data_IF_240991702972
#
_entry.id   IF_240991702972
#
_cell.length_a   1.000
_cell.length_b   1.000
_cell.length_c   1.000
_cell.angle_alpha   90.00
_cell.angle_beta   90.00
_cell.angle_gamma   90.00
#
_symmetry.space_group_name_H-M   'P 1'
#
loop_
_entity.id
_entity.type
_entity.pdbx_description
1 polymer ?
#
# COMPACT_ATOMS: atom_id res chain seq x y z
N UNK A 1 -1.82 -17.35 -26.84
CA UNK A 1 -2.45 -16.85 -25.23
C UNK A 1 -3.36 -15.29 -25.96
N UNK A 2 -4.71 -16.07 -25.24
CA UNK A 2 -5.29 -14.72 -25.35
C UNK A 2 -5.28 -13.43 -24.48
N UNK A 3 -4.83 -12.40 -25.05
CA UNK A 3 -4.35 -11.35 -23.73
C UNK A 3 -5.78 -11.03 -23.14
N UNK A 4 -6.23 -11.25 -21.38
CA UNK A 4 -6.97 -10.73 -21.35
C UNK A 4 -6.33 -9.26 -20.79
N UNK A 5 -7.10 -7.79 -21.43
CA UNK A 5 -7.06 -6.90 -21.02
C UNK A 5 -7.78 -6.50 -19.84
N UNK A 6 -7.27 -6.12 -18.28
CA UNK A 6 -7.95 -5.67 -17.06
C UNK A 6 -8.27 -4.72 -17.62
N UNK A 7 -9.38 -4.36 -17.78
CA UNK A 7 -9.65 -2.57 -17.69
C UNK A 7 -9.89 -2.01 -16.40
N UNK A 8 -9.61 -1.54 -15.42
CA UNK A 8 -10.01 -0.39 -14.54
C UNK A 8 -10.94 0.84 -14.21
N UNK A 9 -12.17 0.51 -14.06
CA UNK A 9 -13.08 1.96 -14.20
C UNK A 9 -12.84 2.90 -13.56
N UNK A 10 -12.97 4.27 -13.80
CA UNK A 10 -12.60 5.44 -12.58
C UNK A 10 -13.82 5.49 -11.43
N UNK A 11 -15.09 4.68 -12.21
CA UNK A 11 -16.29 4.23 -11.03
C UNK A 11 -15.62 3.27 -10.03
N UNK A 12 -14.70 1.89 -10.66
CA UNK A 12 -14.49 1.08 -9.71
C UNK A 12 -13.25 1.78 -8.84
N UNK A 13 -12.67 2.84 -9.09
CA UNK A 13 -11.27 3.63 -8.56
C UNK A 13 -11.82 3.94 -7.42
N UNK A 14 -12.94 5.04 -7.58
CA UNK A 14 -13.87 5.46 -6.61
C UNK A 14 -14.57 4.36 -5.77
N UNK A 15 -15.34 3.70 -6.19
CA UNK A 15 -15.38 2.81 -5.09
C UNK A 15 -14.81 2.62 -3.81
N UNK A 16 -13.65 1.70 -4.48
CA UNK A 16 -12.39 1.57 -3.78
C UNK A 16 -11.59 2.51 -2.80
N UNK A 17 -11.62 3.44 -3.23
CA UNK A 17 -11.52 4.58 -2.74
C UNK A 17 -12.76 5.62 -1.56
N UNK A 18 -13.29 5.16 -1.68
CA UNK A 18 -14.37 5.14 -0.47
C UNK A 18 -14.55 4.44 0.52
N UNK A 19 -14.28 2.88 0.15
CA UNK A 19 -13.80 2.03 1.11
C UNK A 19 -12.51 1.78 2.14
N UNK A 20 -11.79 2.80 1.48
CA UNK A 20 -10.50 2.98 1.77
C UNK A 20 -10.44 4.26 3.18
N UNK A 21 -11.53 5.00 2.72
CA UNK A 21 -11.71 6.20 3.35
C UNK A 21 -12.13 5.44 4.92
N UNK A 22 -13.33 5.27 4.57
CA UNK A 22 -14.01 4.11 5.92
C UNK A 22 -13.06 3.33 6.34
N UNK A 23 -12.49 2.65 5.83
CA UNK A 23 -11.37 1.99 6.91
C UNK A 23 -10.58 2.53 7.49
N UNK A 24 -9.87 3.97 6.75
CA UNK A 24 -8.81 4.77 7.37
C UNK A 24 -9.92 5.28 9.19
N UNK A 25 -10.79 5.50 9.30
CA UNK A 25 -11.57 5.69 10.45
C UNK A 25 -11.72 4.38 11.16
N UNK A 26 -11.41 3.33 10.68
CA UNK A 26 -11.92 2.26 12.03
C UNK A 26 -10.90 2.08 12.95
N UNK A 27 -11.33 1.35 13.94
CA UNK A 27 -10.65 1.16 15.20
C UNK A 27 -9.41 -0.09 14.54
N UNK A 28 -9.44 -0.61 13.73
CA UNK A 28 -8.53 -1.38 13.45
C UNK A 28 -7.52 -1.02 12.44
N UNK A 29 -7.51 0.18 11.64
CA UNK A 29 -6.30 1.21 11.39
C UNK A 29 -5.61 1.81 12.23
N UNK A 30 -6.38 2.27 13.41
CA UNK A 30 -5.59 3.49 14.17
C UNK A 30 -4.91 2.32 15.32
N UNK A 31 -5.29 0.77 15.36
CA UNK A 31 -4.40 0.07 15.91
C UNK A 31 -3.21 -0.37 15.35
N UNK A 32 -3.22 -0.28 13.49
CA UNK A 32 -2.53 -0.78 13.07
C UNK A 32 -0.96 0.52 13.26
N UNK A 33 -1.78 1.95 12.84
CA UNK A 33 -0.87 2.87 13.21
C UNK A 33 -0.12 3.12 14.52
N UNK A 34 -0.83 2.80 15.57
CA UNK A 34 -0.27 2.85 16.82
C UNK A 34 0.83 1.91 16.96
N UNK A 35 1.22 1.00 16.17
CA UNK A 35 2.31 -0.05 16.45
C UNK A 35 3.37 1.00 16.08
N UNK A 36 3.50 2.03 14.87
CA UNK A 36 4.47 3.47 14.50
C UNK A 36 5.60 2.38 13.67
N UNK A 37 5.35 1.31 12.89
CA UNK A 37 6.21 1.06 11.79
C UNK A 37 5.92 0.82 10.39
N UNK A 38 6.74 1.61 9.43
CA UNK A 38 6.25 1.49 8.26
C UNK A 38 6.80 0.02 7.68
N UNK A 39 5.56 -0.58 7.02
CA UNK A 39 5.80 -1.94 6.11
C UNK A 39 6.90 -2.42 5.57
N UNK A 40 6.88 -0.97 4.67
CA UNK A 40 8.32 -1.40 3.76
C UNK A 40 9.55 -1.35 3.87
N UNK A 41 10.04 -0.10 5.10
CA UNK A 41 11.37 0.23 5.25
C UNK A 41 11.33 -0.65 6.84
N UNK A 42 10.32 -1.00 7.42
CA UNK A 42 10.51 -1.36 9.03
C UNK A 42 10.70 -0.17 9.93
N UNK A 43 10.89 0.98 9.38
CA UNK A 43 11.54 1.78 10.23
C UNK A 43 10.23 2.30 11.53
N UNK A 44 10.92 2.96 12.68
CA UNK A 44 9.63 3.24 13.82
C UNK A 44 9.23 4.81 13.21
N UNK A 45 7.95 4.90 13.47
CA UNK A 45 7.49 6.41 13.03
C UNK A 45 6.70 6.71 13.90
N UNK A 46 6.32 7.96 14.08
CA UNK A 46 4.58 8.87 14.72
C UNK A 46 3.94 8.32 14.25
N UNK A 47 2.99 7.99 14.75
CA UNK A 47 1.33 7.87 13.85
C UNK A 47 0.59 8.55 13.14
N UNK A 48 1.24 10.02 13.06
CA UNK A 48 0.95 11.20 12.50
C UNK A 48 1.96 10.94 11.14
N UNK A 49 2.90 10.56 11.26
CA UNK A 49 3.88 10.47 9.82
C UNK A 49 3.69 9.29 8.91
N UNK A 50 3.16 8.23 9.56
CA UNK A 50 1.98 7.13 9.11
C UNK A 50 0.86 7.68 7.86
N UNK A 51 1.59 7.24 6.91
CA UNK A 51 -0.10 7.41 5.92
C UNK A 51 -0.43 5.98 5.42
N UNK A 52 -1.57 5.69 4.62
CA UNK A 52 -2.23 4.43 4.24
C UNK A 52 -1.79 4.21 2.80
N UNK A 53 -0.98 3.93 2.63
CA UNK A 53 -0.15 2.83 1.15
C UNK A 53 -1.42 1.45 0.86
N UNK A 54 -1.28 1.71 -0.78
CA UNK A 54 -1.96 0.56 -0.97
C UNK A 54 -1.17 -0.36 -1.63
N UNK A 55 -1.05 -2.01 -1.23
CA UNK A 55 0.39 -2.39 -1.32
C UNK A 55 -0.06 -2.82 -3.24
N UNK A 56 -1.32 -2.92 -3.74
CA UNK A 56 -1.54 -3.37 -4.91
C UNK A 56 -2.05 -2.05 -5.33
N UNK A 57 -1.75 -0.45 -6.04
CA UNK A 57 -2.51 0.44 -6.35
C UNK A 57 -3.72 0.42 -6.87
N UNK A 58 -4.55 1.13 -6.61
CA UNK A 58 -6.78 1.17 -6.45
C UNK A 58 -6.44 1.23 -8.61
N UNK A 59 -5.29 1.69 -8.87
CA UNK A 59 -5.76 2.43 -10.35
C UNK A 59 -4.96 0.82 -11.17
N UNK A 60 -4.25 0.24 -10.66
CA UNK A 60 -3.90 -1.76 -10.91
C UNK A 60 -5.46 -2.76 -10.60
N UNK A 61 -6.03 -2.17 -10.29
CA UNK A 61 -7.00 -2.70 -9.58
C UNK A 61 -7.33 -3.26 -8.06
N UNK A 62 -6.20 -2.99 -7.57
CA UNK A 62 -6.28 -3.12 -6.12
C UNK A 62 -7.26 -2.41 -5.39
N UNK A 63 -7.43 -3.17 -4.29
CA UNK A 63 -9.10 -2.94 -3.64
C UNK A 63 -8.84 -2.15 -1.74
N UNK A 64 -10.03 -1.63 -1.54
CA UNK A 64 -9.83 -1.09 -0.41
C UNK A 64 -10.04 -1.78 1.07
N UNK A 65 -9.02 -2.69 0.83
CA UNK A 65 -9.49 -3.87 1.83
C UNK A 65 -8.39 -4.02 3.15
N UNK A 66 -8.63 -4.42 4.03
CA UNK A 66 -7.71 -4.56 5.31
C UNK A 66 -6.48 -5.26 4.54
N UNK A 67 -6.35 -6.08 3.61
CA UNK A 67 -5.15 -6.87 3.23
C UNK A 67 -4.56 -6.16 2.03
N UNK A 68 -4.93 -5.27 1.37
CA UNK A 68 -4.70 -4.92 0.76
C UNK A 68 -3.87 -3.01 0.94
N UNK A 69 -4.36 -2.71 2.13
CA UNK A 69 -3.88 -1.55 3.07
C UNK A 69 -3.10 -1.54 3.88
N UNK A 70 -1.70 -0.95 3.85
CA UNK A 70 -1.16 -1.08 4.90
C UNK A 70 0.00 0.23 5.19
N UNK A 71 0.67 0.51 6.54
CA UNK A 71 1.01 1.95 7.29
C UNK A 71 2.13 2.03 6.38
N UNK A 72 2.42 2.78 5.79
CA UNK A 72 4.03 3.54 5.12
C UNK A 72 4.35 4.47 5.43
N UNK A 73 5.75 5.02 5.82
CA UNK A 73 5.96 6.40 5.83
C UNK A 73 6.06 7.23 4.14
N UNK A 74 6.13 8.37 5.00
CA UNK A 74 5.87 9.35 3.34
C UNK A 74 7.06 9.06 2.43
N UNK A 75 8.06 8.66 2.85
CA UNK A 75 8.79 8.82 2.35
C UNK A 75 9.10 7.58 1.05
N UNK A 76 8.63 6.23 1.68
CA UNK A 76 8.48 5.00 0.81
C UNK A 76 7.14 5.16 0.18
N UNK A 77 6.28 5.29 0.89
CA UNK A 77 4.48 5.86 0.17
C UNK A 77 4.81 6.80 -0.88
N UNK A 78 6.02 7.43 -1.27
CA UNK A 78 6.53 8.68 -2.64
C UNK A 78 7.45 7.89 -3.04
N UNK A 79 8.37 6.88 -3.08
CA UNK A 79 8.83 6.28 -4.23
C UNK A 79 7.96 5.24 -4.81
N UNK A 80 7.66 4.20 -4.11
CA UNK A 80 7.05 3.54 -4.44
C UNK A 80 5.72 3.98 -5.40
N UNK A 81 5.08 4.78 -5.41
CA UNK A 81 3.71 5.58 -6.02
C UNK A 81 2.79 4.43 -7.01
N UNK A 82 2.76 3.95 -7.81
CA UNK A 82 1.80 3.32 -8.82
C UNK A 82 2.32 2.05 -8.96
N UNK A 83 3.74 1.41 -8.64
CA UNK A 83 4.50 0.64 -8.54
C UNK A 83 4.05 -0.83 -7.73
N UNK A 84 3.88 -1.71 -8.13
CA UNK A 84 3.87 -2.81 -7.51
C UNK A 84 4.98 -3.07 -6.58
N UNK A 85 5.15 -3.89 -5.49
CA UNK A 85 5.90 -4.45 -5.21
C UNK A 85 7.38 -5.17 -5.66
N UNK A 86 6.86 -6.04 -6.70
CA UNK A 86 7.83 -6.57 -7.48
C UNK A 86 8.63 -6.04 -8.58
N UNK A 87 7.84 -4.67 -8.86
CA UNK A 87 8.18 -3.43 -9.59
C UNK A 87 8.86 -2.46 -9.09
N UNK A 88 9.11 -2.16 -7.53
CA UNK A 88 10.13 -1.35 -6.44
C UNK A 88 11.51 -1.62 -6.13
N UNK A 89 12.11 -1.61 -7.33
CA UNK A 89 13.59 -1.90 -6.76
C UNK A 89 13.76 -1.82 -5.56
N UNK A 90 13.87 -1.22 -4.62
CA UNK A 90 14.11 -0.67 -3.06
C UNK A 90 13.44 -1.57 -1.98
N UNK A 91 12.43 -2.16 -2.86
CA UNK A 91 11.71 -3.16 -2.08
C UNK A 91 12.39 -4.72 -2.28
N UNK A 92 12.51 -4.92 -3.69
CA UNK A 92 13.33 -5.94 -3.99
C UNK A 92 14.75 -6.27 -3.42
N UNK A 93 15.04 -5.18 -3.77
CA UNK A 93 16.97 -5.23 -3.01
C UNK A 93 17.08 -5.79 -1.53
N UNK A 94 15.69 -5.38 -0.81
CA UNK A 94 15.77 -6.13 0.54
C UNK A 94 15.57 -7.32 0.97
N UNK A 95 15.75 -8.14 0.00
CA UNK A 95 15.21 -9.59 0.01
C UNK A 95 16.85 -10.06 -0.86
N UNK A 96 17.35 -9.47 -1.66
CA UNK A 96 18.72 -9.84 -2.18
C UNK A 96 20.15 -9.66 -1.41
N UNK A 97 19.46 -8.79 -0.27
CA UNK A 97 21.09 -9.19 0.85
C UNK A 97 20.20 -9.74 1.61
N UNK A 98 19.15 -11.02 2.02
CA UNK A 98 19.41 -12.05 3.07
C UNK A 98 19.70 -13.47 2.43
N UNK A 99 19.90 -13.44 1.36
CA UNK A 99 20.39 -14.37 0.59
C UNK A 99 22.03 -14.70 0.57
N UNK A 100 22.65 -13.84 1.43
CA UNK A 100 24.23 -13.35 1.61
C UNK A 100 24.60 -13.63 2.87
#
# INVERSE_FOLDING_TARGET
>A
MDNFIIEVSEQDVKRERDKSRELRRSRWWQNRLALGRCHWCGGAFPPDELTMDHIIPLARGGKGSRNNVVPACKECNSRKKYLLPMEWDDYVRQFEKQEQ
#
